data_IF_602716148481
#
_entry.id   IF_602716148481
#
_cell.length_a   1.000
_cell.length_b   1.000
_cell.length_c   1.000
_cell.angle_alpha   90.00
_cell.angle_beta   90.00
_cell.angle_gamma   90.00
#
_symmetry.space_group_name_H-M   'P 1'
#
loop_
_entity.id
_entity.type
_entity.pdbx_description
1 polymer ?
#
# COMPACT_ATOMS: atom_id res chain seq x y z
N UNK A 1 -5.93 24.92 -23.05
CA UNK A 1 -6.18 25.21 -21.24
C UNK A 1 -6.79 23.94 -20.86
N UNK A 2 -5.85 22.99 -20.49
CA UNK A 2 -6.04 21.77 -19.92
C UNK A 2 -6.91 21.81 -18.85
N UNK A 3 -8.28 21.00 -19.02
CA UNK A 3 -9.27 21.02 -17.60
C UNK A 3 -8.92 19.50 -17.21
N UNK A 4 -8.22 20.09 -16.10
CA UNK A 4 -7.70 18.94 -15.31
C UNK A 4 -9.12 18.66 -14.50
N UNK A 5 -9.43 16.92 -14.48
CA UNK A 5 -10.91 16.64 -14.00
C UNK A 5 -10.38 16.72 -12.33
N UNK A 6 -11.94 17.53 -11.71
CA UNK A 6 -11.49 17.17 -10.55
C UNK A 6 -12.28 16.21 -10.12
N UNK A 7 -11.33 15.16 -10.01
CA UNK A 7 -11.24 14.25 -8.90
C UNK A 7 -11.75 14.94 -7.75
N UNK A 8 -12.97 15.05 -7.10
CA UNK A 8 -13.41 15.15 -5.67
C UNK A 8 -12.17 15.22 -4.44
N UNK A 9 -10.59 15.67 -4.78
CA UNK A 9 -9.64 15.08 -3.62
C UNK A 9 -10.50 15.96 -2.32
N UNK A 10 -10.66 14.77 -1.34
CA UNK A 10 -10.54 15.50 0.01
C UNK A 10 -8.74 15.17 0.55
N UNK A 11 -8.85 16.93 0.37
CA UNK A 11 -7.56 17.69 0.89
C UNK A 11 -6.60 17.45 2.52
N UNK A 12 -7.27 17.30 3.37
CA UNK A 12 -7.59 16.87 4.02
C UNK A 12 -6.75 15.58 4.48
N UNK A 13 -7.42 14.72 4.13
CA UNK A 13 -7.21 12.91 3.66
C UNK A 13 -5.96 13.09 3.19
N UNK A 14 -6.00 13.74 1.58
CA UNK A 14 -4.81 13.47 0.97
C UNK A 14 -3.23 14.26 1.70
N UNK A 15 -3.11 15.43 3.06
CA UNK A 15 -2.34 15.66 3.58
C UNK A 15 -2.27 14.92 4.55
N UNK A 16 -3.15 14.04 4.96
CA UNK A 16 -2.47 12.69 6.50
C UNK A 16 -2.01 12.16 5.76
N UNK A 17 -2.39 11.22 4.10
CA UNK A 17 -1.66 10.46 3.69
C UNK A 17 -0.20 10.84 3.29
N UNK A 18 0.09 12.21 2.82
CA UNK A 18 1.39 12.47 2.55
C UNK A 18 2.77 12.81 4.00
N UNK A 19 1.70 13.10 5.15
CA UNK A 19 2.44 13.07 6.43
C UNK A 19 2.94 11.94 6.40
N UNK A 20 2.11 10.85 6.75
CA UNK A 20 2.72 9.28 6.71
C UNK A 20 3.81 8.87 5.86
N UNK A 21 3.41 9.03 4.56
CA UNK A 21 4.52 8.85 3.17
C UNK A 21 5.54 9.46 3.68
N UNK A 22 6.04 10.18 4.31
CA UNK A 22 7.27 11.04 4.37
C UNK A 22 7.90 10.73 6.00
N UNK A 23 7.12 9.69 6.55
CA UNK A 23 7.44 9.38 8.01
C UNK A 23 7.43 10.43 8.79
N UNK A 24 6.44 11.43 8.58
CA UNK A 24 6.02 12.33 9.84
C UNK A 24 5.02 11.80 10.60
N UNK A 25 5.85 12.37 11.89
CA UNK A 25 5.01 11.84 13.08
C UNK A 25 3.38 12.90 13.08
N UNK A 26 2.65 12.99 13.14
CA UNK A 26 1.32 14.15 13.04
C UNK A 26 1.83 14.71 14.32
N UNK A 27 2.32 14.33 15.29
CA UNK A 27 2.88 15.76 16.44
C UNK A 27 3.82 16.32 15.65
N UNK A 28 4.76 15.25 15.02
CA UNK A 28 5.47 16.69 14.41
C UNK A 28 5.42 17.65 13.75
N UNK A 29 4.62 17.26 12.59
CA UNK A 29 3.64 17.97 12.06
C UNK A 29 3.25 19.44 12.69
N UNK A 30 2.27 18.58 13.32
CA UNK A 30 1.44 19.92 14.17
C UNK A 30 2.56 20.96 14.63
N UNK A 31 3.87 20.45 15.17
CA UNK A 31 4.59 21.66 16.41
C UNK A 31 5.26 22.50 14.94
N UNK A 32 6.12 21.83 13.51
CA UNK A 32 6.56 22.51 12.61
C UNK A 32 5.40 23.55 11.73
N UNK A 33 4.04 23.14 12.17
CA UNK A 33 2.90 24.31 11.95
C UNK A 33 2.50 24.97 12.91
N UNK A 34 2.87 25.01 13.74
CA UNK A 34 2.69 26.09 14.90
C UNK A 34 1.40 25.75 15.56
N UNK A 35 0.61 24.92 15.57
CA UNK A 35 -0.84 24.62 16.10
C UNK A 35 -0.77 23.04 16.78
N UNK A 36 -2.14 23.18 17.54
CA UNK A 36 -1.85 21.68 18.47
C UNK A 36 -2.13 20.55 17.78
N UNK A 37 -1.80 19.27 18.46
CA UNK A 37 -2.13 17.99 17.93
C UNK A 37 -3.79 18.19 17.16
N UNK A 38 -5.12 18.22 18.48
CA UNK A 38 -5.87 18.39 18.12
C UNK A 38 -6.08 18.92 16.64
N UNK A 39 -5.81 20.40 16.56
CA UNK A 39 -5.82 20.70 15.21
C UNK A 39 -5.24 20.30 14.25
N UNK A 40 -4.30 19.97 13.98
CA UNK A 40 -4.07 19.06 13.14
C UNK A 40 -4.83 18.04 12.78
N UNK A 41 -5.79 17.57 13.32
CA UNK A 41 -6.80 16.13 13.17
C UNK A 41 -7.87 16.87 12.92
N UNK A 42 -8.01 18.29 13.16
CA UNK A 42 -9.29 19.42 12.41
C UNK A 42 -8.97 19.12 10.97
N UNK A 43 -8.13 19.45 10.46
CA UNK A 43 -7.34 19.99 9.59
C UNK A 43 -7.75 18.31 8.10
N UNK A 44 -6.96 17.27 9.35
CA UNK A 44 -6.85 15.97 8.23
C UNK A 44 -8.26 15.51 8.18
N UNK A 45 -9.55 16.20 8.39
CA UNK A 45 -11.14 15.50 8.21
C UNK A 45 -11.72 16.51 7.41
N UNK A 46 -11.15 17.72 7.18
CA UNK A 46 -11.33 19.05 6.14
C UNK A 46 -11.10 18.49 4.77
N UNK A 47 -12.55 18.12 3.99
CA UNK A 47 -12.60 17.87 2.70
C UNK A 47 -11.96 19.37 1.67
N UNK A 48 -11.60 20.30 2.09
CA UNK A 48 -11.14 21.54 1.37
C UNK A 48 -10.53 22.73 2.36
N UNK A 49 -9.14 22.49 2.16
CA UNK A 49 -8.50 22.74 3.22
C UNK A 49 -8.17 24.88 2.58
N UNK A 50 -8.38 25.83 2.84
CA UNK A 50 -7.67 27.00 2.29
C UNK A 50 -6.52 27.02 2.03
N UNK A 51 -6.82 27.66 0.46
CA UNK A 51 -5.24 27.49 -0.69
C UNK A 51 -4.14 28.28 0.07
N UNK A 52 -4.13 29.28 0.78
CA UNK A 52 -3.66 29.76 1.43
C UNK A 52 -2.43 29.03 2.78
N UNK A 53 -3.32 28.39 3.48
CA UNK A 53 -2.68 27.45 4.42
C UNK A 53 -2.42 25.77 3.85
N UNK A 54 -2.93 25.39 2.42
CA UNK A 54 -2.49 24.43 1.92
C UNK A 54 -0.99 25.01 1.58
N UNK A 55 -1.19 25.54 0.55
CA UNK A 55 0.71 26.04 0.47
C UNK A 55 1.44 26.14 1.66
N UNK A 56 1.25 26.48 2.95
CA UNK A 56 2.22 26.88 3.85
C UNK A 56 1.92 25.14 4.55
N UNK A 57 1.29 24.15 4.45
CA UNK A 57 1.35 22.73 4.83
C UNK A 57 2.14 22.24 3.63
N UNK A 58 2.34 22.52 2.01
CA UNK A 58 3.08 22.01 1.06
C UNK A 58 4.73 22.53 1.18
N UNK A 59 5.10 23.34 1.87
CA UNK A 59 6.10 24.10 1.81
C UNK A 59 6.84 23.42 3.25
N UNK A 60 5.64 23.44 3.99
CA UNK A 60 6.17 22.91 5.44
C UNK A 60 6.90 21.36 5.24
N UNK A 61 6.15 20.32 4.55
CA UNK A 61 6.50 19.13 4.29
C UNK A 61 7.41 18.73 3.00
N UNK A 62 7.96 20.25 2.43
CA UNK A 62 8.70 20.84 0.81
C UNK A 62 8.30 19.91 -0.49
N UNK A 63 6.93 19.94 -0.37
CA UNK A 63 6.62 19.37 -1.90
C UNK A 63 5.94 20.46 -2.41
N UNK A 64 5.70 20.66 -3.90
CA UNK A 64 4.93 21.90 -4.24
C UNK A 64 3.23 21.43 -4.43
N UNK A 65 2.30 22.66 -5.04
CA UNK A 65 0.88 22.17 -4.79
C UNK A 65 0.34 21.32 -6.13
N UNK A 66 1.25 21.04 -6.87
CA UNK A 66 0.79 20.55 -8.19
C UNK A 66 1.39 19.24 -7.50
N UNK A 67 2.54 18.60 -7.03
CA UNK A 67 2.77 17.29 -6.25
C UNK A 67 1.84 16.98 -5.30
N UNK A 68 0.78 17.77 -4.25
CA UNK A 68 0.20 17.90 -3.34
C UNK A 68 -1.27 17.00 -4.46
N UNK A 69 -1.68 17.67 -5.24
CA UNK A 69 -2.77 17.18 -6.41
C UNK A 69 -2.64 15.92 -6.64
N UNK A 70 -1.31 15.98 -8.11
CA UNK A 70 -0.70 14.81 -8.34
C UNK A 70 -0.36 13.56 -7.08
N UNK A 71 -0.63 13.68 -6.00
CA UNK A 71 0.08 12.85 -4.75
C UNK A 71 -0.83 11.78 -4.79
N UNK A 72 -0.74 10.86 -5.81
CA UNK A 72 -1.38 9.20 -6.04
C UNK A 72 -0.23 8.91 -4.56
N UNK A 73 -0.97 7.95 -3.77
CA UNK A 73 0.00 7.06 -2.42
C UNK A 73 1.48 6.86 -3.03
N UNK A 74 3.21 6.73 -2.96
CA UNK A 74 3.74 5.82 -2.75
C UNK A 74 3.12 4.70 -3.71
N UNK A 75 2.29 4.31 -4.56
CA UNK A 75 2.42 2.65 -5.30
C UNK A 75 3.68 2.62 -5.10
N UNK A 76 3.92 1.73 -4.08
CA UNK A 76 5.28 0.86 -3.59
C UNK A 76 5.49 0.74 -5.22
N UNK A 77 6.52 1.10 -5.95
CA UNK A 77 6.88 0.90 -7.16
C UNK A 77 6.75 -0.53 -6.97
N UNK A 78 6.06 -1.53 -8.08
CA UNK A 78 5.94 -3.01 -8.29
C UNK A 78 7.35 -3.43 -8.04
N UNK A 79 8.21 -3.44 -6.80
CA UNK A 79 9.53 -3.61 -6.73
C UNK A 79 9.95 -4.71 -7.08
N UNK A 80 10.32 -4.63 -7.83
CA UNK A 80 10.47 -5.99 -9.29
C UNK A 80 9.86 -7.15 -9.07
N UNK A 81 10.28 -7.95 -10.13
CA UNK A 81 9.56 -9.27 -9.99
C UNK A 81 10.27 -10.01 -8.25
N UNK A 82 8.92 -10.77 -7.94
CA UNK A 82 8.96 -11.21 -6.85
C UNK A 82 10.50 -11.91 -6.13
N UNK A 83 11.60 -11.78 -6.65
CA UNK A 83 12.82 -12.23 -6.33
C UNK A 83 13.51 -10.89 -6.00
N UNK A 84 13.42 -9.95 -5.57
CA UNK A 84 13.51 -8.49 -5.36
C UNK A 84 13.50 -8.20 -4.14
N UNK A 85 12.16 -8.74 -3.81
CA UNK A 85 11.51 -8.23 -1.86
C UNK A 85 12.83 -8.74 -1.13
N UNK A 86 13.61 -7.32 -0.67
CA UNK A 86 14.25 -7.63 0.88
C UNK A 86 12.97 -7.57 2.02
N UNK A 87 13.26 -9.34 2.46
CA UNK A 87 12.20 -9.74 3.29
C UNK A 87 12.28 -9.23 4.81
N UNK A 88 13.91 -9.57 4.72
CA UNK A 88 14.50 -8.64 6.50
C UNK A 88 13.78 -6.86 6.72
N UNK A 89 13.90 -6.16 5.55
CA UNK A 89 13.33 -5.22 5.30
C UNK A 89 11.75 -4.82 5.86
N UNK A 90 10.97 -5.88 5.44
CA UNK A 90 9.46 -6.06 5.31
C UNK A 90 9.33 -6.44 6.57
N UNK A 91 10.04 -7.25 7.08
CA UNK A 91 9.78 -7.56 8.51
C UNK A 91 9.83 -6.39 9.74
N UNK A 92 10.96 -5.45 9.41
CA UNK A 92 11.01 -4.17 9.98
C UNK A 92 10.35 -3.44 9.98
N UNK A 93 9.47 -3.41 8.71
CA UNK A 93 8.27 -2.21 8.54
C UNK A 93 7.25 -2.50 9.71
N UNK A 94 7.08 -4.23 9.29
CA UNK A 94 5.86 -4.37 9.98
C UNK A 94 6.25 -4.62 11.73
N UNK A 95 6.93 -4.77 12.10
CA UNK A 95 7.75 -4.69 13.71
C UNK A 95 7.46 -2.94 14.09
N UNK A 96 7.46 -1.81 13.04
CA UNK A 96 7.37 -0.77 13.22
C UNK A 96 6.12 -0.02 13.28
N UNK A 97 5.03 -0.60 11.99
CA UNK A 97 3.72 -0.70 11.83
C UNK A 97 2.95 -1.36 13.10
N UNK A 98 3.22 -2.40 13.98
CA UNK A 98 2.79 -2.95 14.66
C UNK A 98 3.12 -2.43 16.00
N UNK A 99 3.77 -1.65 16.15
CA UNK A 99 4.40 -1.49 17.63
C UNK A 99 5.50 -2.28 18.40
N UNK A 100 5.64 -3.67 17.80
CA UNK A 100 6.62 -4.60 18.05
C UNK A 100 7.46 -3.87 18.96
N UNK A 101 7.88 -4.44 19.96
CA UNK A 101 9.08 -4.22 20.84
C UNK A 101 10.25 -5.62 20.14
N UNK A 102 11.37 -5.28 19.53
CA UNK A 102 12.24 -6.09 18.59
C UNK A 102 12.43 -6.70 20.08
N UNK A 103 12.84 -6.60 21.12
CA UNK A 103 13.38 -7.45 21.96
C UNK A 103 12.10 -8.52 22.17
N UNK A 104 11.12 -8.30 22.78
CA UNK A 104 9.98 -9.12 23.17
C UNK A 104 9.48 -9.84 22.05
N UNK A 105 10.25 -9.61 20.78
CA UNK A 105 10.17 -10.45 19.21
C UNK A 105 10.82 -10.95 19.34
N UNK A 106 12.47 -11.20 19.32
CA UNK A 106 13.24 -11.91 19.52
C UNK A 106 13.12 -13.05 20.52
N UNK A 107 12.97 -13.07 21.45
CA UNK A 107 12.21 -13.77 22.31
C UNK A 107 10.98 -14.40 22.02
N UNK A 108 10.21 -14.57 21.30
CA UNK A 108 9.23 -15.07 21.07
C UNK A 108 9.64 -16.06 19.72
N UNK A 109 10.49 -15.51 19.02
CA UNK A 109 11.12 -16.31 17.56
C UNK A 109 11.84 -16.94 18.13
N UNK A 110 12.52 -17.15 19.66
CA UNK A 110 13.92 -17.59 20.39
C UNK A 110 15.00 -17.21 19.53
N UNK A 111 14.85 -16.48 19.26
CA UNK A 111 16.44 -15.72 18.56
C UNK A 111 17.33 -14.93 19.71
N UNK A 112 18.43 -14.59 19.44
CA UNK A 112 19.22 -13.88 19.79
C UNK A 112 18.97 -12.61 19.36
N UNK A 113 18.90 -11.32 20.45
CA UNK A 113 18.71 -10.31 19.82
C UNK A 113 19.53 -10.01 18.46
N UNK A 114 21.02 -10.20 18.71
CA UNK A 114 21.91 -9.91 17.31
C UNK A 114 21.42 -11.07 16.09
N UNK A 115 20.91 -11.78 16.69
CA UNK A 115 20.03 -13.02 15.48
C UNK A 115 19.08 -12.41 14.50
N UNK A 116 18.10 -11.56 15.57
CA UNK A 116 17.60 -10.58 14.91
C UNK A 116 17.76 -9.36 13.96
N UNK A 117 18.51 -8.84 14.69
CA UNK A 117 18.86 -7.75 13.65
C UNK A 117 19.32 -8.42 12.64
N UNK A 118 20.51 -9.37 12.77
CA UNK A 118 20.77 -10.60 11.13
C UNK A 118 19.54 -10.89 10.53
N UNK A 119 18.81 -11.00 10.80
CA UNK A 119 17.26 -11.96 10.42
C UNK A 119 16.76 -10.53 9.55
N UNK A 120 16.80 -9.26 9.92
CA UNK A 120 15.91 -7.96 9.87
C UNK A 120 17.05 -7.46 8.09
N UNK A 121 18.61 -7.57 7.96
CA UNK A 121 19.77 -7.48 7.36
C UNK A 121 19.31 -8.43 6.55
N UNK A 122 18.71 -9.57 6.33
CA UNK A 122 18.60 -10.64 5.24
C UNK A 122 17.94 -10.53 4.34
N UNK A 123 18.10 -10.76 2.89
CA UNK A 123 17.66 -9.91 1.88
C UNK A 123 16.09 -11.41 1.53
N UNK A 124 16.46 -12.24 1.76
CA UNK A 124 15.47 -13.47 1.49
C UNK A 124 15.61 -14.49 2.84
N UNK A 125 14.79 -14.91 3.13
CA UNK A 125 14.09 -15.96 4.31
C UNK A 125 14.29 -17.35 3.86
N UNK A 126 15.08 -18.31 5.15
CA UNK A 126 14.53 -19.38 4.42
C UNK A 126 12.93 -19.96 4.57
N UNK A 127 12.44 -20.82 4.29
CA UNK A 127 10.72 -21.55 4.43
C UNK A 127 10.44 -21.15 6.17
N UNK A 128 11.55 -21.71 6.90
CA UNK A 128 11.36 -22.22 8.20
C UNK A 128 11.42 -20.74 9.03
N UNK A 129 12.19 -19.91 8.07
CA UNK A 129 12.54 -18.18 8.88
C UNK A 129 11.07 -17.82 8.18
N UNK A 130 10.18 -17.82 7.48
CA UNK A 130 9.60 -17.48 7.12
C UNK A 130 8.12 -17.99 7.48
N UNK A 131 7.99 -19.02 8.07
CA UNK A 131 7.10 -19.74 8.63
C UNK A 131 6.80 -19.17 9.92
N UNK A 132 7.93 -19.13 10.64
CA UNK A 132 8.26 -18.81 12.50
C UNK A 132 7.41 -17.13 12.03
N UNK A 133 8.24 -16.46 11.15
CA UNK A 133 7.89 -14.78 11.13
C UNK A 133 6.25 -14.70 10.60
N UNK A 134 5.92 -15.41 10.15
CA UNK A 134 4.25 -15.62 9.98
C UNK A 134 3.27 -15.86 11.40
N UNK A 135 3.91 -16.82 11.45
CA UNK A 135 3.47 -17.47 12.93
C UNK A 135 3.27 -16.25 14.05
N UNK A 136 4.58 -15.80 14.31
CA UNK A 136 4.79 -14.83 15.34
C UNK A 136 4.21 -13.81 15.17
N UNK A 137 3.96 -12.92 13.65
CA UNK A 137 3.33 -12.00 13.58
C UNK A 137 1.58 -11.90 13.65
N UNK A 138 0.83 -12.90 13.30
CA UNK A 138 -0.13 -13.76 13.46
C UNK A 138 -0.60 -13.32 11.78
N UNK A 139 -0.19 -13.36 11.07
CA UNK A 139 0.13 -13.16 9.42
C UNK A 139 0.16 -14.32 8.27
N UNK A 140 -0.44 -14.33 7.21
CA UNK A 140 -0.19 -14.89 5.96
C UNK A 140 1.23 -14.75 5.86
N UNK A 141 1.34 -15.93 4.75
CA UNK A 141 3.16 -15.71 4.01
C UNK A 141 2.26 -14.51 2.37
N UNK A 142 1.29 -14.65 1.96
CA UNK A 142 0.62 -13.72 1.26
C UNK A 142 0.42 -12.00 2.18
N UNK A 143 0.14 -11.93 2.70
CA UNK A 143 -0.34 -10.51 4.10
C UNK A 143 1.29 -10.30 4.06
N UNK A 144 2.43 -11.15 4.74
CA UNK A 144 4.06 -10.76 4.79
C UNK A 144 4.51 -10.52 3.66
N UNK A 145 4.17 -10.91 2.65
CA UNK A 145 4.66 -10.58 0.84
C UNK A 145 4.72 -9.22 0.46
N UNK A 146 3.48 -8.55 1.05
CA UNK A 146 2.75 -7.36 0.60
C UNK A 146 1.97 -7.97 -0.42
N UNK A 147 1.21 -9.05 -0.87
CA UNK A 147 0.02 -9.29 -2.16
C UNK A 147 -0.74 -8.82 -2.07
N UNK A 148 -1.42 -8.08 -0.50
CA UNK A 148 -2.52 -8.04 0.19
C UNK A 148 -2.33 -6.82 0.75
N UNK A 149 -2.46 -5.56 -0.14
CA UNK A 149 -2.80 -3.78 0.39
C UNK A 149 -3.58 -3.59 -0.06
N UNK A 150 -4.31 -4.26 -0.89
CA UNK A 150 -5.72 -3.50 -1.15
C UNK A 150 -6.27 -3.37 -0.37
N UNK A 151 -6.32 -1.87 0.33
CA UNK A 151 -7.15 -1.97 1.73
C UNK A 151 -8.72 -2.36 1.77
N UNK A 152 -9.29 -2.44 2.50
CA UNK A 152 -10.44 -2.57 2.53
C UNK A 152 -11.64 -1.45 2.33
N UNK A 153 -11.86 -1.58 0.61
CA UNK A 153 -12.30 -0.41 0.09
C UNK A 153 -13.72 -0.67 -0.29
N UNK A 154 -14.82 -0.40 -0.03
CA UNK A 154 -16.28 -0.88 -0.09
C UNK A 154 -16.74 -1.34 -1.56
N UNK A 155 -15.93 -1.03 -2.48
CA UNK A 155 -16.16 -0.70 -3.40
C UNK A 155 -15.60 -2.19 -4.64
N UNK A 156 -15.61 -3.37 -3.58
CA UNK A 156 -15.56 -4.67 -4.03
C UNK A 156 -16.59 -5.59 -5.15
N UNK A 157 -17.91 -4.67 -4.73
CA UNK A 157 -18.85 -5.28 -5.70
C UNK A 157 -18.77 -5.06 -7.22
N UNK A 158 -17.92 -4.21 -7.62
CA UNK A 158 -17.11 -3.43 -8.99
C UNK A 158 -16.16 -4.43 -10.03
N UNK A 159 -15.46 -4.72 -8.88
CA UNK A 159 -14.20 -5.07 -9.70
C UNK A 159 -14.54 -6.74 -9.81
N UNK A 160 -15.20 -7.66 -9.03
CA UNK A 160 -15.61 -9.06 -9.33
C UNK A 160 -16.73 -8.77 -10.54
N UNK A 161 -17.22 -7.68 -10.42
CA UNK A 161 -18.53 -7.67 -11.67
C UNK A 161 -17.82 -7.43 -12.59
N UNK A 162 -16.88 -6.81 -12.96
CA UNK A 162 -15.73 -6.70 -13.98
C UNK A 162 -14.77 -8.06 -14.56
N UNK A 163 -14.59 -8.98 -13.50
CA UNK A 163 -13.91 -10.20 -13.41
C UNK A 163 -15.08 -11.01 -14.24
N UNK A 164 -16.13 -11.20 -13.73
CA UNK A 164 -17.18 -12.08 -14.05
C UNK A 164 -17.43 -11.86 -15.21
N UNK A 165 -17.59 -10.36 -16.10
CA UNK A 165 -17.79 -9.88 -16.83
C UNK A 165 -16.59 -10.51 -18.37
N UNK A 166 -15.66 -10.37 -17.57
CA UNK A 166 -14.38 -10.40 -18.50
C UNK A 166 -14.62 -12.06 -18.74
N UNK A 167 -14.67 -12.82 -17.70
CA UNK A 167 -14.39 -14.13 -17.71
C UNK A 167 -15.68 -15.00 -19.01
N UNK A 168 -16.84 -14.40 -18.40
CA UNK A 168 -17.92 -14.80 -19.46
C UNK A 168 -17.95 -14.21 -21.03
N UNK A 169 -17.44 -13.14 -21.23
CA UNK A 169 -17.17 -12.83 -22.59
C UNK A 169 -16.01 -13.95 -23.39
N UNK A 170 -14.63 -14.34 -22.61
CA UNK A 170 -13.57 -15.15 -22.92
C UNK A 170 -14.51 -16.23 -22.96
N UNK A 171 -15.41 -16.67 -22.78
CA UNK A 171 -16.40 -18.18 -22.55
C UNK A 171 -16.97 -17.92 -23.94
N UNK A 172 -17.58 -17.00 -24.21
CA UNK A 172 -18.60 -17.03 -25.42
C UNK A 172 -17.63 -16.62 -26.04
N UNK A 173 -16.53 -16.09 -26.56
CA UNK A 173 -15.39 -15.77 -27.29
C UNK A 173 -14.97 -17.46 -28.03
N UNK A 174 -14.62 -18.39 -26.59
CA UNK A 174 -14.38 -19.54 -27.42
C UNK A 174 -14.90 -20.51 -27.98
N UNK A 175 -16.62 -19.97 -27.42
CA UNK A 175 -17.64 -20.83 -27.83
C UNK A 175 -17.54 -21.26 -29.36
N UNK A 176 -17.59 -19.57 -29.49
CA UNK A 176 -17.76 -19.15 -31.31
C UNK A 176 -16.52 -19.43 -31.97
N UNK A 177 -15.81 -19.59 -31.48
CA UNK A 177 -13.82 -20.02 -32.02
C UNK A 177 -14.21 -21.90 -32.20
N UNK A 178 -14.92 -22.49 -31.06
CA UNK A 178 -14.95 -24.11 -31.45
C UNK A 178 -16.31 -24.03 -32.32
N UNK A 179 -17.30 -23.07 -32.70
CA UNK A 179 -18.10 -23.69 -33.30
C UNK A 179 -17.34 -23.08 -34.85
N UNK A 180 -16.96 -22.05 -34.65
CA UNK A 180 -16.46 -21.79 -35.87
C UNK A 180 -15.19 -22.77 -36.43
N UNK A 181 -14.75 -23.34 -35.66
CA UNK A 181 -13.42 -24.61 -36.19
C UNK A 181 -14.16 -25.79 -36.56
N UNK A 182 -15.39 -26.02 -35.58
CA UNK A 182 -15.90 -26.82 -35.93
C UNK A 182 -16.65 -26.77 -37.43
N UNK A 183 -17.54 -25.80 -37.80
CA UNK A 183 -17.96 -25.31 -39.18
C UNK A 183 -16.59 -25.38 -40.05
N UNK A 184 -15.40 -24.91 -39.77
CA UNK A 184 -14.44 -25.15 -40.89
C UNK A 184 -14.36 -26.40 -41.33
N UNK A 185 -14.03 -27.44 -40.25
CA UNK A 185 -13.67 -28.91 -40.43
C UNK A 185 -12.39 -28.81 -40.16
N UNK A 186 -11.88 -27.91 -38.84
CA UNK A 186 -10.42 -27.97 -38.14
C UNK A 186 -9.93 -28.09 -37.12
N UNK A 187 -9.70 -29.28 -36.82
CA UNK A 187 -9.47 -29.31 -35.27
C UNK A 187 -8.58 -28.50 -34.58
N UNK A 188 -8.93 -28.03 -33.23
CA UNK A 188 -8.71 -26.94 -32.30
C UNK A 188 -7.07 -27.50 -32.01
N UNK A 189 -5.86 -26.71 -32.11
CA UNK A 189 -4.65 -26.53 -32.07
C UNK A 189 -4.79 -26.94 -30.52
#
# INVERSE_FOLDING_TARGET
>A
MEVIPKNIIHEGARLKQIVRDKHIKILDFAKRAGFSNQIAHYYFRKEAIKRATLLEFCTLLGISLDEFYAWTHPRRVPSQPVSDLHQGHRLDELIEEKGLNKTRLADRMNLSRRALYNLIEKPQFTPEQLKKVCQVLEITAKEFLGTNHVEDNPEVPELESWKDKYYKLLEEYNKALVEISRLRGQPPL
#
